data_IF_004270967804
#
_entry.id   IF_004270967804
#
_cell.length_a   1.000
_cell.length_b   1.000
_cell.length_c   1.000
_cell.angle_alpha   90.00
_cell.angle_beta   90.00
_cell.angle_gamma   90.00
#
_symmetry.space_group_name_H-M   'P 1'
#
loop_
_entity.id
_entity.type
_entity.pdbx_description
1 polymer ?
#
# COMPACT_ATOMS: atom_id res chain seq x y z
N UNK A 1 -4.14 24.10 -15.45
CA UNK A 1 -4.57 23.18 -14.04
C UNK A 1 -5.10 24.11 -12.98
N UNK A 2 -6.44 23.68 -12.68
CA UNK A 2 -6.92 24.53 -10.86
C UNK A 2 -5.31 23.96 -10.09
N UNK A 3 -5.30 25.21 -9.58
CA UNK A 3 -4.22 24.83 -8.43
C UNK A 3 -4.37 23.92 -7.53
N UNK A 4 -3.69 23.18 -6.94
CA UNK A 4 -4.29 22.56 -6.07
C UNK A 4 -4.19 23.42 -4.25
N UNK A 5 -5.36 22.78 -3.69
CA UNK A 5 -4.94 23.86 -2.62
C UNK A 5 -3.65 23.00 -1.71
N UNK A 6 -2.85 24.06 -0.91
CA UNK A 6 -2.36 23.20 0.38
C UNK A 6 -2.43 22.18 0.89
N UNK A 7 -3.87 22.44 1.83
CA UNK A 7 -4.45 21.52 2.08
C UNK A 7 -4.45 20.28 0.91
N UNK A 8 -4.76 20.17 0.12
CA UNK A 8 -4.84 19.00 -1.04
C UNK A 8 -3.36 18.55 -1.49
N UNK A 9 -2.15 19.48 -1.55
CA UNK A 9 -1.26 18.87 -1.42
C UNK A 9 -0.46 18.09 -0.34
N UNK A 10 -0.80 18.74 0.92
CA UNK A 10 -0.56 17.80 2.01
C UNK A 10 -1.15 16.71 2.30
N UNK A 11 -2.00 16.36 2.17
CA UNK A 11 -2.90 15.14 1.96
C UNK A 11 -2.46 13.97 1.12
N UNK A 12 -1.90 14.42 -0.35
CA UNK A 12 -1.12 13.48 -1.15
C UNK A 12 0.57 13.23 -0.72
N UNK A 13 0.75 13.94 0.21
CA UNK A 13 2.35 13.89 0.94
C UNK A 13 2.14 12.73 1.56
N UNK A 14 1.08 12.73 2.74
CA UNK A 14 0.56 12.41 3.38
C UNK A 14 0.42 10.74 2.84
N UNK A 15 -1.06 10.70 1.93
CA UNK A 15 -0.78 9.29 1.44
C UNK A 15 0.74 8.78 0.46
N UNK A 16 1.20 9.54 0.23
CA UNK A 16 3.32 9.24 -0.56
C UNK A 16 3.61 8.33 0.99
N UNK A 17 3.55 9.53 1.82
CA UNK A 17 4.37 9.01 3.09
C UNK A 17 3.64 7.65 3.69
N UNK A 18 2.25 7.26 3.46
CA UNK A 18 1.39 6.45 4.05
C UNK A 18 2.50 4.86 3.20
N UNK A 19 2.70 5.24 1.89
CA UNK A 19 2.51 4.41 1.27
C UNK A 19 4.36 3.74 1.19
N UNK A 20 4.99 4.26 1.91
CA UNK A 20 5.93 4.45 2.09
C UNK A 20 6.74 3.57 3.55
N UNK A 21 5.93 4.48 4.31
CA UNK A 21 5.77 3.36 5.65
C UNK A 21 5.32 1.86 5.32
N UNK A 22 4.44 1.66 4.66
CA UNK A 22 4.07 0.51 4.38
C UNK A 22 5.24 -0.97 3.82
N UNK A 23 5.71 0.36 2.98
CA UNK A 23 7.04 -0.67 2.20
C UNK A 23 7.68 -1.02 3.49
N UNK A 24 7.94 0.11 3.81
CA UNK A 24 8.94 -0.77 5.24
C UNK A 24 8.42 -1.36 6.11
N UNK A 25 6.91 -1.74 6.75
CA UNK A 25 6.18 -2.85 7.17
C UNK A 25 6.33 -3.81 6.09
N UNK A 26 6.32 -4.00 5.30
CA UNK A 26 6.27 -5.38 4.45
C UNK A 26 8.11 -6.09 4.36
N UNK A 27 9.00 -5.07 4.19
CA UNK A 27 10.45 -5.42 4.62
C UNK A 27 10.62 -6.17 5.99
N UNK A 28 10.01 -5.17 7.35
CA UNK A 28 10.19 -5.94 8.61
C UNK A 28 9.52 -7.21 8.32
N UNK A 29 8.32 -7.73 7.98
CA UNK A 29 7.78 -8.66 7.98
C UNK A 29 9.07 -9.69 7.37
N UNK A 30 8.88 -9.41 6.13
CA UNK A 30 10.10 -10.34 5.69
C UNK A 30 11.42 -11.07 6.28
N UNK A 31 11.59 -10.05 6.44
CA UNK A 31 13.13 -10.01 7.48
C UNK A 31 12.91 -10.79 8.53
N UNK A 32 11.78 -10.59 9.94
CA UNK A 32 11.40 -11.19 10.79
C UNK A 32 10.93 -12.39 10.53
N UNK A 33 9.98 -12.81 10.18
CA UNK A 33 9.00 -13.66 9.83
C UNK A 33 9.97 -15.12 9.61
N UNK A 34 10.09 -16.17 10.66
CA UNK A 34 10.26 -16.66 10.24
C UNK A 34 9.55 -18.04 11.46
N UNK A 35 10.13 -19.42 11.70
CA UNK A 35 9.21 -20.08 12.58
C UNK A 35 9.19 -19.83 13.90
N UNK A 36 10.01 -19.01 14.51
CA UNK A 36 10.07 -18.54 15.78
C UNK A 36 9.99 -16.62 15.84
N UNK A 37 8.89 -16.11 14.66
CA UNK A 37 8.45 -15.19 14.54
C UNK A 37 8.42 -14.26 16.08
N UNK A 38 8.83 -12.57 16.78
CA UNK A 38 8.02 -12.42 17.32
C UNK A 38 7.27 -11.80 17.25
N UNK A 39 6.06 -12.08 18.10
CA UNK A 39 4.66 -11.41 18.15
C UNK A 39 4.53 -9.93 17.41
N UNK A 40 5.31 -8.93 17.35
CA UNK A 40 5.81 -7.80 16.85
C UNK A 40 5.59 -7.93 15.31
N UNK A 41 5.56 -9.05 14.32
CA UNK A 41 5.46 -9.43 13.19
C UNK A 41 3.75 -9.49 12.81
N UNK A 42 3.23 -10.66 13.86
CA UNK A 42 1.38 -10.36 13.87
C UNK A 42 1.10 -8.80 14.00
N UNK A 43 1.47 -7.96 14.86
CA UNK A 43 1.27 -6.76 15.07
C UNK A 43 1.15 -5.28 13.60
N UNK A 44 2.51 -5.99 13.48
CA UNK A 44 2.59 -4.88 12.04
C UNK A 44 2.26 -5.59 10.55
N UNK A 45 1.97 -7.19 10.83
CA UNK A 45 0.62 -7.14 9.75
C UNK A 45 -0.58 -6.77 9.71
N UNK A 46 -1.40 -6.61 11.16
CA UNK A 46 -2.42 -5.99 11.69
C UNK A 46 -2.52 -4.56 10.97
N UNK A 47 -0.86 -3.77 11.41
CA UNK A 47 -1.20 -2.52 11.23
C UNK A 47 -1.31 -2.00 9.72
N UNK A 48 -0.44 -2.84 9.14
CA UNK A 48 -0.05 -3.34 7.26
C UNK A 48 -1.97 -3.46 6.92
N UNK A 49 -2.33 -4.20 7.60
CA UNK A 49 -4.30 -4.68 6.99
C UNK A 49 -5.00 -2.96 7.27
N UNK A 50 -4.64 -2.29 8.17
CA UNK A 50 -5.18 -1.13 9.00
C UNK A 50 -5.18 -0.05 7.64
N UNK A 51 -3.45 -0.12 7.56
CA UNK A 51 -3.50 1.22 6.49
C UNK A 51 -3.70 0.83 4.97
N UNK A 52 -4.14 -0.16 4.61
CA UNK A 52 -4.49 -0.83 3.39
C UNK A 52 -5.90 -0.10 3.38
N UNK A 53 -6.76 -0.29 4.22
CA UNK A 53 -8.02 0.38 4.65
C UNK A 53 -8.42 2.14 4.42
N UNK A 54 -7.12 2.50 4.75
CA UNK A 54 -7.09 3.97 4.86
C UNK A 54 -6.45 4.47 3.43
N UNK A 55 -5.91 3.51 2.61
CA UNK A 55 -4.97 3.42 1.66
C UNK A 55 -6.63 3.50 0.26
N UNK A 56 -7.00 2.39 0.77
CA UNK A 56 -8.40 1.93 0.24
C UNK A 56 -9.37 3.44 0.15
N UNK A 57 -9.85 3.77 1.00
CA UNK A 57 -10.33 5.68 1.34
C UNK A 57 -10.11 6.60 0.39
N UNK A 58 -8.46 6.53 0.96
CA UNK A 58 -7.68 7.48 0.02
C UNK A 58 -7.97 7.64 -1.61
N UNK A 59 -7.57 6.33 -2.34
CA UNK A 59 -7.26 5.92 -3.31
C UNK A 59 -9.36 6.37 -3.77
N UNK A 60 -10.11 6.19 -3.64
CA UNK A 60 -11.35 6.71 -3.75
C UNK A 60 -11.73 8.17 -4.00
N UNK A 61 -10.57 8.72 -3.09
CA UNK A 61 -10.79 10.42 -3.21
C UNK A 61 -9.71 11.49 -4.11
N UNK A 62 -8.49 10.53 -4.78
CA UNK A 62 -7.91 10.69 -5.67
C UNK A 62 -8.55 11.38 -6.76
N UNK A 63 -9.41 10.50 -7.78
CA UNK A 63 -9.79 11.28 -8.74
C UNK A 63 -10.49 12.78 -8.38
N UNK A 64 -10.98 13.21 -7.30
CA UNK A 64 -10.87 14.87 -7.45
C UNK A 64 -9.96 15.70 -7.29
N UNK A 65 -9.37 14.93 -6.66
CA UNK A 65 -7.55 15.82 -6.50
C UNK A 65 -7.25 15.83 -7.76
N UNK A 66 -6.25 14.72 -8.83
CA UNK A 66 -5.61 14.45 -9.46
C UNK A 66 -6.55 14.58 -11.31
N UNK A 67 -7.43 14.23 -10.96
CA UNK A 67 -8.50 13.66 -11.71
C UNK A 67 -9.04 13.01 -12.26
N UNK A 68 -9.90 12.52 -12.95
CA UNK A 68 -10.22 10.79 -12.99
C UNK A 68 -9.98 10.45 -14.82
N UNK A 69 -8.36 10.06 -14.56
CA UNK A 69 -7.53 9.39 -15.88
C UNK A 69 -7.87 8.20 -15.64
N UNK A 70 -8.29 7.49 -16.95
CA UNK A 70 -7.82 5.99 -17.04
C UNK A 70 -7.16 5.41 -16.29
N UNK A 71 -5.70 6.06 -16.27
CA UNK A 71 -4.34 5.30 -15.55
C UNK A 71 -4.65 5.21 -14.17
N UNK A 72 -5.29 6.24 -13.37
CA UNK A 72 -5.77 6.46 -12.08
C UNK A 72 -6.40 5.00 -12.06
N UNK A 73 -7.96 5.00 -12.19
CA UNK A 73 -8.86 4.13 -12.46
C UNK A 73 -8.34 2.89 -12.65
N UNK A 74 -7.08 2.27 -13.46
CA UNK A 74 -6.43 1.16 -13.40
C UNK A 74 -5.59 0.63 -12.04
N UNK A 75 -5.12 1.44 -11.83
CA UNK A 75 -4.48 1.71 -9.98
C UNK A 75 -5.13 0.93 -8.96
N UNK A 76 -6.67 1.90 -9.03
CA UNK A 76 -7.63 2.13 -8.01
C UNK A 76 -8.30 0.43 -8.20
N UNK A 77 -8.02 -0.04 -9.29
CA UNK A 77 -8.85 -1.71 -9.28
C UNK A 77 -7.61 -2.45 -9.34
N UNK A 78 -6.08 -2.33 -9.64
CA UNK A 78 -5.15 -3.37 -9.20
C UNK A 78 -4.68 -3.26 -7.68
N UNK A 79 -5.15 -2.09 -6.88
CA UNK A 79 -4.86 -2.11 -5.25
C UNK A 79 -5.82 -3.16 -5.01
N UNK A 80 -7.23 -3.59 -5.46
CA UNK A 80 -8.26 -4.57 -5.05
C UNK A 80 -7.21 -6.00 -4.84
N UNK A 81 -6.59 -6.74 -5.90
CA UNK A 81 -6.03 -7.47 -6.24
C UNK A 81 -4.99 -7.65 -4.91
N UNK A 82 -4.26 -6.27 -4.00
CA UNK A 82 -2.96 -6.57 -3.45
C UNK A 82 -3.94 -6.78 -1.83
N UNK A 83 -5.04 -6.31 -1.84
CA UNK A 83 -5.60 -6.50 -0.62
C UNK A 83 -6.76 -7.55 -0.30
N UNK A 84 -6.87 -8.40 -2.16
CA UNK A 84 -7.40 -10.04 -1.95
C UNK A 84 -6.02 -10.77 -1.42
N UNK A 85 -5.04 -10.77 -2.13
CA UNK A 85 -3.64 -11.06 -1.72
C UNK A 85 -3.37 -11.31 -0.24
N UNK A 86 -3.70 -9.92 0.28
CA UNK A 86 -3.09 -10.11 1.98
C UNK A 86 -4.52 -10.82 2.86
N UNK A 87 -5.38 -10.97 2.53
CA UNK A 87 -6.27 -12.04 2.93
C UNK A 87 -5.82 -13.13 3.09
N UNK A 88 -5.40 -13.75 2.14
CA UNK A 88 -4.88 -14.95 2.06
C UNK A 88 -4.29 -15.36 3.26
N UNK A 89 -3.58 -14.64 3.88
CA UNK A 89 -2.50 -14.64 5.29
C UNK A 89 -3.52 -15.07 6.36
N UNK A 90 -4.60 -14.80 6.59
CA UNK A 90 -5.61 -15.57 7.54
C UNK A 90 -5.76 -17.38 7.31
N UNK A 91 -5.78 -17.70 5.72
CA UNK A 91 -5.37 -19.41 6.00
C UNK A 91 -3.73 -20.04 5.30
N UNK A 92 -3.13 -19.31 5.72
CA UNK A 92 -1.48 -19.73 5.86
C UNK A 92 -1.49 -20.94 7.18
N UNK A 93 -1.41 -21.90 6.99
CA UNK A 93 -1.32 -21.97 8.06
C UNK A 93 0.60 -21.93 9.03
N UNK A 94 1.16 -21.78 8.40
CA UNK A 94 2.59 -21.86 9.31
C UNK A 94 3.10 -20.67 8.67
N UNK A 95 4.22 -19.77 9.35
CA UNK A 95 4.86 -18.77 9.34
C UNK A 95 6.14 -18.50 8.00
N UNK A 96 6.41 -19.81 7.67
CA UNK A 96 6.91 -20.26 6.14
C UNK A 96 5.84 -19.92 4.96
N UNK A 97 4.65 -20.48 5.03
CA UNK A 97 3.69 -20.11 4.25
C UNK A 97 3.27 -19.06 4.23
N UNK A 98 3.08 -18.11 5.32
CA UNK A 98 3.01 -16.99 5.42
C UNK A 98 4.07 -15.83 4.48
N UNK A 99 5.27 -16.26 4.87
CA UNK A 99 6.66 -15.21 4.27
C UNK A 99 6.57 -15.78 2.64
N UNK A 100 6.36 -16.88 2.32
CA UNK A 100 6.17 -17.18 1.11
C UNK A 100 4.90 -16.64 0.26
N UNK A 101 3.94 -16.12 1.23
CA UNK A 101 2.87 -15.25 0.38
C UNK A 101 3.46 -13.66 0.46
N UNK A 102 4.16 -13.39 1.47
CA UNK A 102 4.29 -11.88 1.31
C UNK A 102 5.27 -11.69 0.40
N UNK A 103 6.65 -12.11 0.52
CA UNK A 103 8.05 -12.07 -0.41
C UNK A 103 7.80 -12.54 -1.63
N UNK A 104 6.36 -13.57 -2.12
CA UNK A 104 6.62 -13.53 -3.40
C UNK A 104 5.01 -13.42 -3.97
N UNK A 105 4.20 -12.66 -3.44
CA UNK A 105 3.12 -12.23 -4.05
C UNK A 105 2.76 -10.82 -3.44
N UNK A 106 2.54 -10.61 -2.28
CA UNK A 106 2.35 -9.29 -1.34
C UNK A 106 2.93 -8.35 -1.97
N UNK A 107 4.21 -8.30 -1.19
CA UNK A 107 5.35 -7.53 -1.63
C UNK A 107 5.92 -6.91 -3.29
N UNK A 108 5.99 -7.65 -3.44
CA UNK A 108 6.68 -7.37 -4.93
C UNK A 108 5.26 -6.52 -5.76
N UNK A 109 3.82 -7.11 -5.65
CA UNK A 109 2.64 -6.63 -6.05
C UNK A 109 2.63 -5.56 -5.49
N UNK A 110 2.58 -5.22 -4.28
CA UNK A 110 2.51 -3.24 -3.84
C UNK A 110 3.67 -2.69 -3.68
N UNK A 111 4.56 -3.19 -3.85
CA UNK A 111 5.86 -2.15 -4.73
C UNK A 111 5.85 -1.57 -6.00
N UNK A 112 5.50 -2.62 -6.82
CA UNK A 112 5.09 -2.39 -8.42
C UNK A 112 4.26 -1.40 -8.50
N UNK A 113 2.84 -1.51 -7.71
CA UNK A 113 1.12 -0.49 -7.51
C UNK A 113 2.03 0.76 -6.88
N UNK A 114 2.98 0.51 -5.95
CA UNK A 114 3.01 1.85 -5.11
C UNK A 114 3.94 2.35 -6.06
N UNK A 115 5.14 2.05 -6.83
CA UNK A 115 5.88 3.17 -7.83
C UNK A 115 5.01 3.78 -8.91
N UNK A 116 3.84 2.75 -9.28
CA UNK A 116 2.91 3.61 -10.45
C UNK A 116 2.57 4.73 -9.44
N UNK A 117 1.74 4.57 -8.25
CA UNK A 117 1.08 5.64 -7.53
C UNK A 117 2.03 6.94 -7.53
N UNK A 118 3.22 6.57 -6.92
CA UNK A 118 4.23 7.56 -6.90
C UNK A 118 4.65 8.81 -8.16
N UNK A 119 4.82 7.47 -9.25
CA UNK A 119 4.83 8.46 -10.64
C UNK A 119 3.77 9.07 -10.86
N UNK A 120 2.57 8.98 -10.68
CA UNK A 120 1.00 9.51 -11.09
C UNK A 120 1.29 10.55 -10.03
N UNK A 121 1.13 10.53 -8.38
CA UNK A 121 0.85 11.66 -7.48
C UNK A 121 2.33 12.65 -7.88
N UNK A 122 3.68 12.11 -8.07
CA UNK A 122 4.54 13.39 -8.28
C UNK A 122 4.70 14.51 -8.80
N UNK A 123 3.41 14.74 -9.95
CA UNK A 123 3.28 16.08 -10.41
C UNK A 123 2.51 16.79 -9.62
N UNK A 124 1.96 16.35 -8.48
CA UNK A 124 1.00 17.35 -7.72
C UNK A 124 1.78 17.57 -6.65
N UNK A 125 2.67 16.67 -6.10
CA UNK A 125 3.57 16.90 -4.87
C UNK A 125 4.72 17.76 -4.85
N UNK A 126 5.86 17.83 -6.51
CA UNK A 126 6.25 18.64 -6.37
C UNK A 126 6.40 20.30 -6.54
N UNK A 127 5.70 20.42 -6.31
CA UNK A 127 5.86 22.21 -6.29
C UNK A 127 5.76 23.20 -5.39
#
# INVERSE_FOLDING_TARGET
>A
MPELTEEKVQLLQQYDQLLHTMSEGFDYIEENLDEEAPPEVDQVFTDLVQAMQQLHQGNQQLPAFIGDTEQLKYQIVDFQEIVELMSEWFEKPTNLDKKSLISGKVAPNFESWRLCMHQLLKPYIQH
#
